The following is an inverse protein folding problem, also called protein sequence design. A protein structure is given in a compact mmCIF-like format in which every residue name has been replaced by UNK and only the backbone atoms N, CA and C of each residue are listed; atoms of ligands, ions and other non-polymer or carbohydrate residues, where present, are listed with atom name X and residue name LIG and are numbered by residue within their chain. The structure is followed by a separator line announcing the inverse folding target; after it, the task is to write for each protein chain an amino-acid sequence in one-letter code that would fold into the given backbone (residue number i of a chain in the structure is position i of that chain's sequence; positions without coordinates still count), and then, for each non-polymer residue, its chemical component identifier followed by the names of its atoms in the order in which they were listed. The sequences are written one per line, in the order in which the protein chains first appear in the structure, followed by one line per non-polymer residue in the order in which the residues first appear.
data_IF_441710781340
#
_entry.id   IF_441710781340
#
_cell.length_a   1.000
_cell.length_b   1.000
_cell.length_c   1.000
_cell.angle_alpha   90.00
_cell.angle_beta   90.00
_cell.angle_gamma   90.00
#
_symmetry.space_group_name_H-M   'P 1'
#
loop_
_entity.id
_entity.type
_entity.pdbx_description
1 polymer ?
#
# COMPACT_ATOMS: atom_id res chain seq x y z
N UNK A 1 14.28 -4.99 -9.62
CA UNK A 1 13.01 -3.99 -8.64
C UNK A 1 12.02 -5.14 -8.32
N UNK A 2 11.91 -4.93 -6.67
CA UNK A 2 10.82 -5.99 -5.87
C UNK A 2 9.14 -5.18 -5.75
N UNK A 3 8.47 -5.67 -5.18
CA UNK A 3 7.57 -5.33 -4.55
C UNK A 3 6.77 -6.28 -3.13
N UNK A 4 6.23 -5.41 -2.46
CA UNK A 4 6.11 -5.67 -1.33
C UNK A 4 4.49 -5.07 -0.87
N UNK A 5 3.51 -5.90 -0.80
CA UNK A 5 2.15 -6.19 -0.57
C UNK A 5 1.91 -5.91 0.93
N UNK A 6 1.48 -5.12 1.70
CA UNK A 6 0.93 -5.56 2.80
C UNK A 6 -0.79 -5.70 3.10
N UNK A 7 -0.81 -7.19 2.82
CA UNK A 7 -1.95 -8.19 3.33
C UNK A 7 -2.21 -8.21 4.56
N UNK A 8 -1.61 -8.24 5.46
CA UNK A 8 -1.86 -8.82 6.46
C UNK A 8 -2.96 -8.64 7.51
N UNK A 9 -4.00 -7.09 7.62
CA UNK A 9 -4.64 -6.25 8.01
C UNK A 9 -6.61 -7.20 8.33
N UNK A 10 -6.95 -7.11 9.19
CA UNK A 10 -8.10 -8.15 9.63
C UNK A 10 -9.25 -7.25 8.65
N UNK A 11 -9.20 -6.19 8.11
CA UNK A 11 -10.53 -5.74 7.36
C UNK A 11 -11.96 -5.74 8.00
N UNK A 12 -12.06 -4.96 8.68
CA UNK A 12 -13.55 -5.23 10.51
C UNK A 12 -14.26 -4.41 9.50
N UNK A 13 -13.82 -3.21 9.11
CA UNK A 13 -14.88 -1.96 8.64
C UNK A 13 -15.26 -2.84 7.82
N UNK A 14 -14.50 -3.97 6.46
CA UNK A 14 -15.85 -4.71 4.92
C UNK A 14 -16.78 -5.67 5.95
N UNK A 15 -16.60 -5.77 7.22
CA UNK A 15 -17.40 -7.30 7.14
C UNK A 15 -18.92 -6.95 7.14
N UNK A 16 -19.65 -8.06 6.53
CA UNK A 16 -19.32 -9.46 6.70
C UNK A 16 -18.55 -10.50 5.79
N UNK A 17 -18.30 -9.27 4.63
CA UNK A 17 -17.50 -9.59 3.14
C UNK A 17 -16.18 -10.36 3.71
N UNK A 18 -15.19 -9.93 4.74
CA UNK A 18 -14.23 -10.12 5.81
C UNK A 18 -14.18 -11.06 6.63
N UNK A 19 -15.20 -11.50 7.23
CA UNK A 19 -15.18 -12.91 8.07
C UNK A 19 -14.58 -14.13 8.14
N UNK A 20 -15.02 -14.58 6.81
CA UNK A 20 -14.02 -15.74 6.47
C UNK A 20 -13.38 -15.48 5.22
N UNK A 21 -13.16 -13.93 4.71
CA UNK A 21 -12.00 -14.04 3.55
C UNK A 21 -11.07 -12.72 4.11
N UNK A 22 -9.72 -12.95 3.62
CA UNK A 22 -8.64 -11.64 3.95
C UNK A 22 -8.86 -10.67 2.57
N UNK A 23 -9.21 -9.34 3.55
CA UNK A 23 -9.48 -8.11 2.78
C UNK A 23 -8.62 -8.13 1.39
N UNK A 24 -7.45 -8.52 0.97
CA UNK A 24 -7.22 -8.87 -0.15
C UNK A 24 -7.51 -9.79 -1.30
N UNK A 25 -8.08 -10.60 -0.40
CA UNK A 25 -8.78 -12.03 -1.48
C UNK A 25 -10.13 -11.58 -1.72
N UNK A 26 -10.86 -10.53 -1.35
CA UNK A 26 -12.27 -10.16 -1.85
C UNK A 26 -12.12 -9.48 -3.04
N UNK A 27 -12.89 -10.30 -4.07
CA UNK A 27 -13.24 -10.88 -5.50
C UNK A 27 -14.05 -8.99 -5.80
N UNK A 28 -12.91 -8.61 -6.71
CA UNK A 28 -14.19 -7.64 -7.90
C UNK A 28 -14.07 -8.04 -8.96
N UNK A 29 -15.07 -8.10 -9.72
CA UNK A 29 -14.67 -8.59 -11.22
C UNK A 29 -14.67 -10.38 -11.26
N UNK A 30 -15.04 -10.96 -10.22
CA UNK A 30 -14.96 -12.51 -10.08
C UNK A 30 -12.77 -12.58 -9.66
N UNK A 31 -12.27 -11.48 -9.60
CA UNK A 31 -11.02 -11.74 -9.32
C UNK A 31 -10.46 -11.07 -7.32
N UNK A 32 -9.85 -12.28 -7.09
CA UNK A 32 -9.10 -10.95 -6.07
C UNK A 32 -8.46 -9.82 -6.33
N UNK A 33 -9.11 -8.84 -5.45
CA UNK A 33 -8.06 -7.43 -5.01
C UNK A 33 -6.56 -7.87 -5.17
N UNK A 34 -5.43 -8.45 -4.48
CA UNK A 34 -4.08 -8.76 -4.75
C UNK A 34 -3.59 -9.10 -5.65
N UNK A 35 -4.68 -9.86 -6.43
CA UNK A 35 -3.97 -10.46 -8.04
C UNK A 35 -4.28 -9.83 -8.91
N UNK A 36 -4.88 -8.41 -9.23
CA UNK A 36 -4.73 -7.44 -10.31
C UNK A 36 -3.69 -6.46 -9.63
N UNK A 37 -3.04 -6.51 -8.62
CA UNK A 37 -1.68 -5.96 -8.54
C UNK A 37 -0.66 -6.75 -8.76
N UNK A 38 -0.67 -7.77 -8.21
CA UNK A 38 -0.03 -9.07 -8.88
C UNK A 38 0.69 -8.88 -10.40
N UNK A 39 -0.88 -9.05 -10.55
CA UNK A 39 -0.77 -9.46 -12.38
C UNK A 39 -0.04 -8.05 -13.56
N UNK A 40 -0.51 -6.80 -12.88
CA UNK A 40 0.21 -5.17 -13.52
C UNK A 40 1.49 -5.43 -13.10
N UNK A 41 2.66 -5.95 -12.01
CA UNK A 41 3.72 -5.97 -11.84
C UNK A 41 4.27 -6.76 -12.75
N UNK A 42 3.64 -7.77 -13.03
CA UNK A 42 4.26 -8.83 -13.77
C UNK A 42 4.12 -8.54 -14.83
N UNK A 43 3.35 -7.69 -15.24
CA UNK A 43 3.37 -7.00 -16.76
C UNK A 43 4.47 -6.04 -17.44
N UNK A 44 4.91 -5.43 -16.06
CA UNK A 44 6.45 -4.65 -16.26
C UNK A 44 7.50 -5.14 -15.90
N UNK A 45 7.27 -6.69 -15.35
CA UNK A 45 8.46 -7.41 -15.69
C UNK A 45 9.19 -7.25 -14.22
N UNK A 46 8.01 -6.45 -13.10
CA UNK A 46 8.36 -7.34 -11.72
C UNK A 46 8.33 -8.16 -11.46
N UNK A 47 8.80 -9.44 -10.91
CA UNK A 47 8.62 -10.84 -10.59
C UNK A 47 8.96 -11.17 -8.83
N UNK A 48 9.47 -10.08 -8.05
CA UNK A 48 10.29 -10.74 -6.89
C UNK A 48 8.95 -9.81 -6.20
N UNK A 49 7.94 -10.66 -5.90
CA UNK A 49 6.87 -10.20 -5.31
C UNK A 49 6.96 -10.56 -3.50
N UNK A 50 6.81 -10.22 -2.77
CA UNK A 50 6.32 -10.09 -1.35
C UNK A 50 5.42 -9.93 -0.75
N UNK A 51 4.66 -11.01 -0.04
CA UNK A 51 3.14 -10.12 0.45
C UNK A 51 2.88 -10.81 1.65
N UNK A 52 2.78 -10.03 2.80
CA UNK A 52 3.08 -10.03 3.93
C UNK A 52 1.14 -9.78 4.24
N UNK A 53 1.63 -11.61 5.14
CA UNK A 53 -0.18 -12.06 5.33
C UNK A 53 -0.01 -11.77 7.12
N UNK A 54 -1.70 -11.78 7.23
CA UNK A 54 -1.45 -12.38 8.72
C UNK A 54 -3.03 -12.97 9.05
N UNK A 55 -3.98 -12.09 8.96
CA UNK A 55 -5.44 -12.72 9.05
C UNK A 55 -5.54 -13.87 7.66
N UNK A 56 -6.20 -15.24 8.62
CA UNK A 56 -6.54 -16.18 7.22
C UNK A 56 -5.66 -16.69 6.58
N UNK A 57 -4.43 -16.39 6.72
CA UNK A 57 -3.00 -16.50 5.77
C UNK A 57 -3.18 -17.57 4.96
N UNK A 58 -3.72 -18.85 5.45
CA UNK A 58 -3.30 -20.19 4.59
C UNK A 58 -4.29 -19.77 3.63
N UNK A 59 -5.29 -18.62 3.29
CA UNK A 59 -5.78 -18.71 2.40
C UNK A 59 -5.01 -17.82 0.63
N UNK A 60 -3.80 -17.69 1.73
CA UNK A 60 -2.83 -16.76 0.10
C UNK A 60 -1.97 -18.19 -0.58
N UNK A 61 -1.72 -19.32 0.17
CA UNK A 61 -0.85 -20.29 -0.40
C UNK A 61 -1.13 -20.26 -1.97
N UNK A 62 -1.93 -20.48 -2.40
CA UNK A 62 -1.92 -21.07 -3.70
C UNK A 62 -1.44 -19.85 -4.43
N UNK A 63 -0.97 -18.51 -4.03
CA UNK A 63 -0.74 -17.58 -4.72
C UNK A 63 1.27 -17.64 -5.05
N UNK A 64 1.37 -18.70 -4.24
CA UNK A 64 2.97 -19.34 -4.52
C UNK A 64 3.04 -19.97 -5.84
N UNK A 65 2.11 -20.84 -5.35
CA UNK A 65 2.10 -21.75 -7.28
C UNK A 65 1.72 -21.03 -8.30
N UNK A 66 0.60 -19.84 -7.91
CA UNK A 66 -0.39 -19.01 -9.51
C UNK A 66 1.01 -18.08 -10.29
N UNK A 67 1.39 -17.31 -9.24
CA UNK A 67 2.13 -16.21 -9.28
C UNK A 67 3.53 -16.59 -9.20
N UNK A 68 4.73 -17.60 -8.15
CA UNK A 68 5.90 -17.31 -7.28
C UNK A 68 6.13 -16.50 -6.46
N UNK A 69 4.80 -16.03 -6.06
CA UNK A 69 5.33 -14.83 -5.11
C UNK A 69 5.59 -15.70 -3.67
N UNK A 70 6.16 -14.92 -2.86
CA UNK A 70 6.61 -15.15 -1.23
C UNK A 70 6.14 -14.55 -0.32
N UNK A 71 5.24 -15.49 0.92
CA UNK A 71 4.62 -14.84 1.65
C UNK A 71 5.55 -14.96 2.97
N UNK A 72 5.18 -13.78 3.64
CA UNK A 72 5.77 -13.38 5.30
C UNK A 72 4.50 -13.05 5.76
N UNK A 73 4.78 -14.15 6.86
CA UNK A 73 3.73 -14.11 7.75
C UNK A 73 3.52 -12.99 8.99
N UNK A 74 2.65 -12.30 9.51
CA UNK A 74 2.68 -11.48 10.42
C UNK A 74 1.93 -12.02 11.69
N UNK A 75 2.79 -12.49 12.49
CA UNK A 75 2.01 -12.88 14.04
C UNK A 75 1.30 -12.02 14.61
N UNK A 76 1.78 -10.81 14.06
CA UNK A 76 1.01 -9.43 15.36
C UNK A 76 -0.04 -9.10 14.57
N UNK A 77 -0.27 -9.68 13.50
CA UNK A 77 -1.32 -8.12 12.71
C UNK A 77 -2.56 -8.27 13.43
N UNK A 78 -2.68 -8.62 14.58
CA UNK A 78 -3.89 -7.71 15.63
C UNK A 78 -3.53 -7.19 16.53
N UNK A 79 -2.10 -6.95 16.96
CA UNK A 79 -1.84 -6.40 17.69
C UNK A 79 -1.38 -5.11 17.77
N UNK A 80 -0.69 -4.98 16.37
CA UNK A 80 0.25 -3.93 15.87
C UNK A 80 -0.76 -3.29 14.68
N UNK A 81 -0.56 -1.94 13.88
CA UNK A 81 -0.78 -1.49 12.69
C UNK A 81 0.30 -2.10 11.60
N UNK A 82 0.07 -1.51 10.21
CA UNK A 82 1.23 -2.41 8.99
C UNK A 82 2.48 -1.52 9.42
N UNK A 83 2.73 -0.96 10.75
CA UNK A 83 4.42 -0.83 10.83
C UNK A 83 5.20 -1.94 10.95
N UNK A 84 4.59 -2.93 11.89
CA UNK A 84 5.14 -4.00 11.71
C UNK A 84 5.24 -5.23 10.98
N UNK A 85 4.48 -4.95 9.60
CA UNK A 85 4.33 -5.62 8.78
C UNK A 85 5.28 -5.28 7.57
N UNK A 86 5.79 -3.81 8.00
CA UNK A 86 7.26 -3.63 7.25
C UNK A 86 7.99 -4.07 7.98
N UNK A 87 8.29 -3.96 8.88
CA UNK A 87 10.09 -4.31 10.08
C UNK A 87 9.93 -5.62 9.47
N UNK A 88 9.05 -6.63 9.05
CA UNK A 88 9.12 -8.17 9.02
C UNK A 88 9.82 -8.21 7.58
N UNK A 89 10.11 -7.02 6.55
CA UNK A 89 10.72 -7.42 5.08
C UNK A 89 11.40 -6.20 4.73
N UNK A 90 11.63 -5.33 6.01
CA UNK A 90 12.36 -4.02 5.69
C UNK A 90 13.70 -4.04 5.04
N UNK A 91 14.31 -4.72 4.94
CA UNK A 91 15.78 -5.36 4.64
C UNK A 91 15.51 -5.75 2.91
N UNK A 92 14.21 -5.79 2.43
CA UNK A 92 13.60 -5.95 0.65
C UNK A 92 13.19 -4.54 0.48
N UNK A 93 13.25 -3.69 1.16
CA UNK A 93 12.77 -2.17 0.62
C UNK A 93 13.26 -1.22 -0.47
N UNK A 94 14.43 -1.68 -0.72
CA UNK A 94 15.82 -1.05 -1.62
C UNK A 94 15.47 -1.59 -2.46
N UNK A 95 14.99 -0.39 -3.84
CA UNK A 95 14.04 -0.70 -5.08
C UNK A 95 13.15 -1.31 -5.09
N UNK A 96 12.09 -1.16 -4.29
CA UNK A 96 10.68 -1.71 -4.49
C UNK A 96 10.08 -0.92 -4.04
N UNK A 97 8.46 -1.32 -4.46
CA UNK A 97 7.33 -1.05 -4.59
C UNK A 97 6.89 -1.19 -3.12
N UNK A 98 6.44 -0.32 -2.63
CA UNK A 98 5.17 -0.69 -1.18
C UNK A 98 3.93 -0.30 -1.55
N UNK A 99 2.83 -1.43 -1.26
CA UNK A 99 1.44 -1.11 -1.81
C UNK A 99 0.15 -1.88 -0.43
N UNK A 100 -0.55 -0.70 -0.27
CA UNK A 100 -1.69 -1.40 0.23
C UNK A 100 -2.82 -2.56 -0.33
N UNK A 101 -3.07 -3.71 0.33
CA UNK A 101 -3.35 -4.99 -1.16
C UNK A 101 -5.03 -4.41 -0.95
N UNK A 102 -5.78 -3.17 -0.46
CA UNK A 102 -7.39 -3.11 -0.14
C UNK A 102 -7.68 -1.92 -1.52
N UNK A 103 -6.41 -2.15 -2.50
CA UNK A 103 -6.26 -0.97 -3.45
C UNK A 103 -7.09 -1.80 -4.72
N UNK A 104 -8.10 -1.11 -5.33
CA UNK A 104 -8.03 -2.15 -6.88
C UNK A 104 -7.48 -0.74 -7.67
N UNK A 105 -7.15 -1.66 -8.59
CA UNK A 105 -6.32 -0.51 -9.84
C UNK A 105 -6.67 -0.84 -11.07
N UNK A 106 -7.18 0.45 -11.36
CA UNK A 106 -8.16 0.23 -12.76
C UNK A 106 -7.21 0.59 -14.07
N UNK A 107 -6.01 1.05 -14.07
CA UNK A 107 -4.92 1.15 -14.84
C UNK A 107 -3.80 0.35 -14.13
N UNK A 108 -2.65 -0.01 -14.82
CA UNK A 108 -1.14 -0.20 -14.46
C UNK A 108 -0.35 0.86 -14.58
N UNK A 109 -0.22 1.21 -13.15
CA UNK A 109 0.95 2.21 -12.88
C UNK A 109 2.23 2.30 -12.85
N UNK A 110 2.62 1.03 -12.41
CA UNK A 110 4.27 0.15 -12.23
C UNK A 110 4.45 0.45 -13.21
N UNK A 111 6.10 0.91 -12.94
CA UNK A 111 6.99 0.98 -14.00
C UNK A 111 8.53 0.32 -13.64
N UNK A 112 9.27 -0.20 -14.05
CA UNK A 112 10.32 -1.28 -14.01
C UNK A 112 11.22 -0.11 -14.18
N UNK A 113 11.47 1.37 -15.17
CA UNK A 113 12.11 2.64 -14.67
C UNK A 113 12.53 3.70 -13.97
N UNK A 114 11.59 3.54 -12.58
CA UNK A 114 11.37 4.84 -11.91
C UNK A 114 12.85 4.39 -10.96
N UNK A 115 13.04 5.45 -11.06
CA UNK A 115 15.10 5.49 -10.19
C UNK A 115 14.48 6.19 -9.07
N UNK A 116 13.38 7.11 -8.40
CA UNK A 116 13.53 7.73 -7.18
C UNK A 116 12.19 7.52 -6.34
N UNK A 117 12.57 7.70 -5.17
CA UNK A 117 11.38 7.63 -4.21
C UNK A 117 10.28 8.52 -4.53
N UNK A 118 9.27 7.70 -4.75
CA UNK A 118 7.88 8.30 -4.86
C UNK A 118 6.48 7.74 -4.22
N UNK A 119 5.82 8.66 -4.01
CA UNK A 119 4.36 8.69 -3.65
C UNK A 119 3.88 8.85 -4.87
N UNK A 120 2.57 7.60 -4.84
CA UNK A 120 1.48 7.96 -5.94
C UNK A 120 0.34 8.28 -5.12
N UNK A 121 -0.23 9.48 -5.81
CA UNK A 121 -1.19 10.50 -5.68
C UNK A 121 -2.16 10.57 -6.03
N UNK A 122 -3.69 10.39 -5.44
CA UNK A 122 -4.70 10.41 -6.13
C UNK A 122 -5.52 11.88 -5.60
N UNK A 123 -6.22 12.59 -6.43
CA UNK A 123 -6.99 13.66 -6.30
C UNK A 123 -8.23 13.02 -5.59
N UNK A 124 -9.24 13.56 -4.38
CA UNK A 124 -9.89 13.17 -3.69
C UNK A 124 -11.19 14.50 -2.98
N UNK A 125 -12.40 14.49 -3.13
CA UNK A 125 -13.20 15.37 -2.33
C UNK A 125 -13.79 14.71 -1.13
N UNK A 126 -14.18 15.57 -0.40
CA UNK A 126 -14.61 15.27 0.85
C UNK A 126 -14.16 14.33 1.75
N UNK A 127 -13.03 14.42 1.80
CA UNK A 127 -11.99 13.52 2.49
C UNK A 127 -12.25 13.73 4.28
N UNK A 128 -12.51 12.70 4.76
CA UNK A 128 -12.31 12.74 6.34
C UNK A 128 -10.69 12.28 6.96
N UNK A 129 -10.19 12.45 7.47
CA UNK A 129 -8.87 12.13 7.98
C UNK A 129 -8.08 11.25 7.71
N UNK A 130 -7.76 12.07 6.57
CA UNK A 130 -6.66 11.13 5.16
C UNK A 130 -5.19 11.60 5.34
N UNK A 131 -4.55 11.61 4.66
CA UNK A 131 -3.05 11.43 4.83
C UNK A 131 -2.63 12.45 3.34
N UNK A 132 -2.76 13.51 3.11
CA UNK A 132 -2.70 14.65 2.27
C UNK A 132 -1.15 14.79 2.02
N UNK A 133 -0.41 14.98 1.00
CA UNK A 133 1.15 15.21 0.19
C UNK A 133 0.90 16.99 -0.23
N UNK A 134 1.78 17.53 0.62
CA UNK A 134 1.94 18.68 0.72
C UNK A 134 3.99 19.02 -0.16
N UNK A 135 3.35 19.26 -1.27
CA UNK A 135 4.57 19.16 -2.18
C UNK A 135 4.66 20.43 -3.30
N UNK A 136 5.86 21.05 -3.79
CA UNK A 136 5.91 22.79 -4.74
C UNK A 136 6.06 21.90 -6.10
N UNK A 137 6.11 23.07 -6.88
CA UNK A 137 6.23 22.54 -8.80
C UNK A 137 7.09 22.11 -8.95
N UNK A 138 8.06 21.55 -7.88
CA UNK A 138 9.69 20.44 -8.27
C UNK A 138 8.83 19.00 -7.86
N UNK A 139 7.77 18.90 -7.57
CA UNK A 139 7.04 17.39 -7.11
C UNK A 139 7.23 16.85 -5.76
N UNK A 140 8.14 17.76 -5.08
CA UNK A 140 9.32 17.20 -3.87
C UNK A 140 8.57 17.23 -2.76
N UNK A 141 7.92 16.31 -2.15
CA UNK A 141 7.06 16.61 -0.82
C UNK A 141 7.97 17.01 0.33
N UNK A 142 7.55 18.08 0.84
CA UNK A 142 7.67 19.19 1.62
C UNK A 142 7.29 18.64 3.26
N UNK A 143 5.48 17.99 2.99
CA UNK A 143 5.34 17.74 4.30
C UNK A 143 4.35 16.41 4.41
N UNK A 144 3.72 15.68 5.05
CA UNK A 144 2.72 14.92 5.10
C UNK A 144 1.46 15.07 6.33
N UNK A 145 0.31 15.68 5.76
CA UNK A 145 -0.49 16.14 7.10
C UNK A 145 -1.80 15.25 6.88
N UNK A 146 -2.22 15.10 8.14
CA UNK A 146 -3.86 14.21 8.41
C UNK A 146 -4.49 15.57 8.19
N UNK A 147 -5.25 15.70 7.59
CA UNK A 147 -6.67 16.61 7.60
C UNK A 147 -7.79 16.02 6.91
N UNK A 148 -9.53 16.95 7.14
CA UNK A 148 -10.53 16.69 5.88
C UNK A 148 -11.06 17.72 5.29
N UNK A 149 -10.16 17.75 4.43
CA UNK A 149 -10.36 18.83 2.70
C UNK A 149 -10.52 17.99 1.77
N UNK A 150 -10.64 18.77 0.48
CA UNK A 150 -10.39 18.43 -0.64
C UNK A 150 -8.69 18.21 -0.93
N UNK A 151 -8.08 17.52 -1.49
CA UNK A 151 -6.64 17.65 -2.07
C UNK A 151 -5.98 15.98 -2.58
N UNK A 152 -5.19 16.35 -2.93
CA UNK A 152 -4.21 14.97 -3.35
C UNK A 152 -3.27 14.51 -1.82
N UNK A 153 -3.83 12.97 -2.08
CA UNK A 153 -3.65 11.98 -0.59
C UNK A 153 -2.79 10.67 -1.20
N UNK A 154 -2.25 10.26 -0.01
CA UNK A 154 -1.66 8.98 -0.41
C UNK A 154 -2.49 7.88 -1.17
N UNK A 155 -2.08 7.07 -2.24
CA UNK A 155 -3.00 5.85 -2.81
C UNK A 155 -2.82 4.72 -2.31
N UNK A 156 -1.63 4.45 -0.87
CA UNK A 156 -1.33 3.28 -0.68
C UNK A 156 -0.54 2.51 -1.90
N UNK A 157 -0.20 3.73 -2.77
CA UNK A 157 1.28 2.85 -3.41
C UNK A 157 2.76 3.86 -3.26
N UNK A 158 3.77 2.93 -3.26
CA UNK A 158 5.11 4.15 -3.48
C UNK A 158 5.93 2.84 -3.69
N UNK A 159 6.95 3.93 -4.18
CA UNK A 159 8.55 3.13 -4.13
C UNK A 159 9.54 4.01 -3.86
N UNK A 160 10.67 2.92 -3.27
CA UNK A 160 11.68 3.43 -2.98
C UNK A 160 12.82 2.97 -3.30
N UNK A 161 13.77 4.31 -3.51
CA UNK A 161 14.84 4.02 -4.04
C UNK A 161 16.33 3.44 -2.84
N UNK A 162 17.57 3.26 -3.11
CA UNK A 162 18.14 2.05 -2.36
C UNK A 162 18.41 3.25 -1.28
N UNK A 163 18.55 4.26 -1.38
CA UNK A 163 19.39 5.78 -0.31
C UNK A 163 18.55 5.80 0.47
N UNK A 164 17.37 6.23 -0.06
CA UNK A 164 16.26 6.33 0.84
C UNK A 164 15.36 5.71 1.60
N UNK A 165 15.20 3.98 1.19
CA UNK A 165 15.32 2.96 1.82
C UNK A 165 16.24 2.56 2.77
N UNK A 166 17.28 3.00 3.19
CA UNK A 166 18.48 2.88 3.92
C UNK A 166 17.60 3.57 5.24
N UNK A 167 17.59 4.99 4.95
CA UNK A 167 17.23 5.56 6.09
C UNK A 167 15.75 5.34 6.56
N UNK A 168 14.94 5.01 5.79
CA UNK A 168 13.71 4.57 6.17
C UNK A 168 13.76 3.49 7.70
N UNK A 169 14.60 2.07 6.74
CA UNK A 169 14.82 1.09 7.75
C UNK A 169 15.70 1.48 8.90
N UNK A 170 16.17 2.63 8.96
CA UNK A 170 16.64 3.08 10.04
C UNK A 170 16.14 3.72 11.30
N UNK A 171 14.86 4.16 10.87
CA UNK A 171 14.11 5.08 11.29
C UNK A 171 13.43 3.75 12.03
N UNK A 172 12.90 2.89 11.34
CA UNK A 172 12.30 1.46 11.68
C UNK A 172 12.50 0.81 12.85
N UNK A 173 13.55 0.84 12.74
CA UNK A 173 14.93 0.18 13.37
C UNK A 173 14.41 1.28 14.68
N UNK A 174 14.90 1.97 14.65
CA UNK A 174 14.84 3.17 16.11
C UNK A 174 13.36 3.05 16.61
N UNK A 175 12.49 3.25 15.76
CA UNK A 175 11.18 3.19 16.27
C UNK A 175 11.11 1.92 17.45
N UNK A 176 11.40 1.11 16.50
CA UNK A 176 11.12 -0.45 17.06
C UNK A 176 11.52 -0.91 18.21
N UNK A 177 12.82 -0.31 18.33
CA UNK A 177 14.20 -0.37 19.88
C UNK A 177 13.55 0.48 20.62
N UNK A 178 13.02 1.56 20.60
CA UNK A 178 12.53 2.30 21.39
C UNK A 178 10.86 1.97 22.32
N UNK A 179 10.15 0.81 21.20
CA UNK A 179 8.85 0.75 21.78
C UNK A 179 7.85 1.66 20.59
N UNK A 180 8.11 2.85 20.41
CA UNK A 180 7.02 3.78 20.38
C UNK A 180 6.17 3.61 18.66
N UNK A 181 6.30 2.06 18.44
CA UNK A 181 5.93 1.50 17.45
C UNK A 181 4.28 1.38 17.10
N UNK A 182 3.88 0.80 18.78
CA UNK A 182 2.51 -0.23 18.26
C UNK A 182 1.31 0.34 18.06
N UNK A 183 1.03 1.93 17.67
CA UNK A 183 -0.03 2.55 17.17
C UNK A 183 0.53 3.24 15.35
N UNK A 184 2.01 2.96 15.27
CA UNK A 184 1.90 3.58 14.39
C UNK A 184 1.85 2.78 12.90
N UNK A 185 1.18 3.45 11.99
CA UNK A 185 1.57 3.16 10.40
C UNK A 185 3.11 3.02 9.79
N UNK A 186 3.51 2.29 9.25
CA UNK A 186 4.50 2.67 8.71
C UNK A 186 4.76 4.08 7.53
N UNK A 187 4.27 4.41 7.14
CA UNK A 187 4.33 5.96 6.47
C UNK A 187 4.25 7.04 7.39
N UNK A 188 3.91 6.46 8.96
CA UNK A 188 4.74 7.84 10.09
C UNK A 188 6.28 8.15 10.28
N UNK A 189 7.32 6.87 9.36
CA UNK A 189 8.50 6.79 9.56
C UNK A 189 9.13 8.21 8.34
N UNK A 190 7.89 7.85 7.22
CA UNK A 190 8.52 8.80 6.39
C UNK A 190 7.87 10.24 6.45
N UNK A 191 6.43 10.64 7.08
CA UNK A 191 6.13 11.58 7.34
C UNK A 191 6.90 12.58 8.63
N UNK A 192 7.26 11.71 9.65
CA UNK A 192 8.28 12.46 10.86
C UNK A 192 9.34 12.65 10.56
N UNK A 193 10.28 12.20 9.59
CA UNK A 193 11.88 12.32 9.14
C UNK A 193 11.23 12.81 7.70
N UNK A 194 10.57 13.50 7.10
CA UNK A 194 10.27 14.01 5.27
C UNK A 194 11.38 14.80 5.18
N UNK A 195 11.77 15.20 6.23
CA UNK A 195 13.13 16.65 5.97
C UNK A 195 14.18 15.96 5.91
N UNK A 196 14.50 14.52 6.21
CA UNK A 196 15.64 14.05 6.04
C UNK A 196 15.65 13.20 4.42
N UNK A 197 14.28 12.92 3.92
CA UNK A 197 13.98 12.45 2.55
C UNK A 197 14.75 13.03 1.52
N UNK A 198 14.26 12.22 0.31
CA UNK A 198 14.18 12.34 -1.26
C UNK A 198 13.22 11.92 -1.68
N UNK A 199 11.73 12.66 -1.59
CA UNK A 199 10.47 12.34 -1.83
C UNK A 199 9.69 12.82 -2.96
N UNK A 200 9.49 12.40 -3.54
CA UNK A 200 8.72 12.40 -4.57
C UNK A 200 7.19 12.39 -4.66
N UNK A 201 6.70 13.07 -5.45
CA UNK A 201 4.88 13.10 -6.07
C UNK A 201 4.95 12.38 -7.51
N UNK A 202 3.84 11.39 -7.68
CA UNK A 202 3.68 11.20 -9.14
C UNK A 202 2.22 11.16 -8.95
N UNK A 203 1.45 12.33 -9.82
CA UNK A 203 -0.18 12.15 -9.51
C UNK A 203 -0.60 11.38 -10.73
N UNK A 204 -1.48 10.95 -10.05
CA UNK A 204 -2.32 9.66 -11.28
C UNK A 204 -3.52 10.48 -11.43
N UNK A 205 -4.41 10.05 -12.39
CA UNK A 205 -5.73 10.30 -12.56
C UNK A 205 -6.51 9.77 -11.93
N UNK A 206 -7.90 10.96 -11.62
CA UNK A 206 -8.63 10.51 -10.24
C UNK A 206 -9.25 9.24 -10.25
N UNK A 207 -9.51 8.27 -11.88
CA UNK A 207 -10.01 7.12 -11.45
C UNK A 207 -8.81 6.12 -11.72
N UNK A 208 -7.89 5.91 -11.74
CA UNK A 208 -6.56 5.37 -11.67
C UNK A 208 -6.64 3.89 -10.69
N UNK A 209 -6.96 4.90 -9.22
CA UNK A 209 -7.20 3.48 -8.44
C UNK A 209 -8.16 3.84 -7.06
N UNK A 210 -8.58 2.52 -6.69
CA UNK A 210 -9.55 2.64 -5.71
C UNK A 210 -9.76 2.13 -4.48
N UNK A 211 -9.57 2.71 -3.19
CA UNK A 211 -9.33 1.65 -1.61
C UNK A 211 -11.09 1.22 -1.52
N UNK A 212 -10.75 -0.11 -0.94
CA UNK A 212 -11.61 -0.07 -0.35
C UNK A 212 -12.27 -0.79 0.85
N UNK A 213 -12.09 0.56 1.82
CA UNK A 213 -12.44 0.13 3.27
C UNK A 213 -13.20 -0.13 3.68
N UNK A 214 -14.51 0.27 3.05
CA UNK A 214 -15.93 -0.68 3.84
C UNK A 214 -17.12 -1.11 2.65
N UNK A 215 -18.05 -1.74 3.06
CA UNK A 215 -19.13 -2.25 2.22
C UNK A 215 -19.56 -1.42 1.48
N UNK A 216 -19.71 -0.03 1.76
CA UNK A 216 -19.88 0.76 0.93
C UNK A 216 -19.09 1.33 -0.28
N UNK A 217 -17.85 1.48 0.28
CA UNK A 217 -16.93 1.40 -1.01
C UNK A 217 -16.93 0.16 -2.05
N UNK A 218 -16.91 -0.70 -1.76
CA UNK A 218 -16.94 -2.17 -2.44
C UNK A 218 -18.27 -1.86 -3.40
N UNK A 219 -19.55 -1.23 -2.41
CA UNK A 219 -20.95 -0.93 -3.28
C UNK A 219 -20.48 -0.42 -4.23
N UNK A 220 -19.90 0.95 -4.01
CA UNK A 220 -19.76 2.05 -5.45
C UNK A 220 -18.71 1.12 -6.50
N UNK A 221 -17.82 0.99 -6.25
CA UNK A 221 -16.99 0.21 -7.03
C UNK A 221 -17.31 -0.66 -8.22
N UNK A 222 -18.49 -1.51 -7.45
CA UNK A 222 -19.45 -2.19 -8.36
C UNK A 222 -19.80 -1.27 -8.64
N UNK A 223 -20.41 -0.38 -8.80
CA UNK A 223 -21.48 0.17 -9.44
C UNK A 223 -20.29 1.11 -10.65
N UNK A 224 -19.41 1.47 -10.52
CA UNK A 224 -18.77 2.26 -11.33
C UNK A 224 -17.97 1.05 -12.15
N UNK A 225 -18.08 0.18 -12.10
CA UNK A 225 -17.36 -1.00 -13.21
C UNK A 225 -18.45 -1.25 -14.37
N UNK A 226 -19.42 -1.59 -13.41
CA UNK A 226 -20.80 -2.10 -13.88
C UNK A 226 -21.29 -0.57 -15.30
N UNK A 227 -21.20 0.35 -14.41
CA UNK A 227 -21.33 1.51 -16.17
C UNK A 227 -20.59 1.71 -17.20
N UNK A 228 -19.40 0.62 -16.96
CA UNK A 228 -18.22 0.95 -18.03
C UNK A 228 -18.35 -0.43 -18.93
N UNK A 229 -19.17 -1.31 -18.41
CA UNK A 229 -19.82 -2.43 -19.49
C UNK A 229 -20.92 -1.95 -20.67
#
# INVERSE_FOLDING_TARGET
MKAIILAAGLGTRLRPMTENTPKALVQVNQKPLVEYQIEFLKERGIDDIIIVVGYLKEQFDYLKEKYGVRLVFNEKYADYNNFYSLYLVKEELANSYVIDADNYLFKNMFRSDIKRSTYFSVYREDCDNEWFLVYGDDYKVQDIIVDSKNGRILSGVSFWDAPTAEKIVGFIDDAYASGEFVDLYWDNMVKDNIKELDVYVEELEENSIYEIDSVKDYQKLEKILSSQK
#
